data_IF_130291629920
#
_entry.id   IF_130291629920
#
_cell.length_a   1.000
_cell.length_b   1.000
_cell.length_c   1.000
_cell.angle_alpha   90.00
_cell.angle_beta   90.00
_cell.angle_gamma   90.00
#
_symmetry.space_group_name_H-M   'P 1'
#
loop_
_entity.id
_entity.type
_entity.pdbx_description
1 polymer ?
#
# COMPACT_ATOMS: atom_id res chain seq x y z
N UNK A 1 3.83 9.73 30.13
CA UNK A 1 2.81 8.71 29.80
C UNK A 1 3.69 8.12 28.33
N UNK A 2 3.53 6.83 28.75
CA UNK A 2 4.51 5.83 28.01
C UNK A 2 4.16 5.85 26.29
N UNK A 3 5.04 5.90 25.15
CA UNK A 3 5.30 5.62 24.15
C UNK A 3 5.07 4.36 23.15
N UNK A 4 3.63 4.00 23.59
CA UNK A 4 3.12 2.77 22.70
C UNK A 4 2.62 3.21 21.44
N UNK A 5 3.34 2.53 20.61
CA UNK A 5 3.22 2.32 19.09
C UNK A 5 3.82 1.77 18.02
N UNK A 6 5.26 2.00 18.69
CA UNK A 6 6.37 1.84 17.53
C UNK A 6 6.25 0.26 16.66
N UNK A 7 6.34 -0.90 17.73
CA UNK A 7 7.09 -2.06 17.52
C UNK A 7 6.14 -3.14 16.20
N UNK A 8 4.52 -2.92 16.72
CA UNK A 8 3.66 -2.98 15.65
C UNK A 8 3.62 -2.41 14.34
N UNK A 9 3.87 -1.34 14.24
CA UNK A 9 4.58 -0.69 12.77
C UNK A 9 5.60 -1.41 11.97
N UNK A 10 6.80 -1.64 12.81
CA UNK A 10 7.38 -1.79 12.13
C UNK A 10 7.66 -3.19 11.49
N UNK A 11 7.05 -4.37 12.29
CA UNK A 11 6.57 -5.63 11.82
C UNK A 11 5.31 -5.67 10.74
N UNK A 12 4.66 -5.03 11.03
CA UNK A 12 3.29 -4.93 9.97
C UNK A 12 4.16 -4.15 8.56
N UNK A 13 5.24 -3.27 8.73
CA UNK A 13 6.35 -2.62 7.46
C UNK A 13 7.07 -3.75 6.72
N UNK A 14 7.71 -4.74 7.73
CA UNK A 14 8.41 -5.83 7.50
C UNK A 14 7.71 -7.04 6.16
N UNK A 15 6.91 -7.20 7.23
CA UNK A 15 5.90 -7.92 6.38
C UNK A 15 5.25 -7.83 5.66
N UNK A 16 4.78 -6.35 4.87
CA UNK A 16 4.08 -5.98 3.52
C UNK A 16 5.14 -6.15 2.98
N UNK A 17 6.80 -5.73 2.67
CA UNK A 17 7.45 -5.80 2.40
C UNK A 17 8.42 -7.26 1.88
N UNK A 18 8.12 -8.59 2.74
CA UNK A 18 8.15 -9.57 2.48
C UNK A 18 7.08 -10.29 1.22
N UNK A 19 5.47 -9.68 1.43
CA UNK A 19 4.58 -9.86 0.61
C UNK A 19 4.89 -9.00 -0.88
N UNK A 20 5.31 -8.00 -0.92
CA UNK A 20 5.28 -7.36 -1.87
C UNK A 20 6.17 -7.68 -3.01
N UNK A 21 7.52 -8.06 -2.21
CA UNK A 21 8.43 -9.08 -3.38
C UNK A 21 8.02 -10.40 -3.59
N UNK A 22 7.17 -11.17 -2.95
CA UNK A 22 6.55 -12.39 -2.98
C UNK A 22 5.57 -12.21 -4.40
N UNK A 23 5.15 -11.25 -4.18
CA UNK A 23 4.13 -10.57 -5.33
C UNK A 23 4.86 -10.21 -6.65
N UNK A 24 5.83 -9.29 -6.81
CA UNK A 24 6.84 -9.29 -7.80
C UNK A 24 7.57 -10.32 -8.73
N UNK A 25 7.75 -11.52 -7.97
CA UNK A 25 8.23 -13.09 -8.01
C UNK A 25 7.05 -13.80 -8.91
N UNK A 26 6.20 -13.94 -8.22
CA UNK A 26 5.41 -14.62 -8.66
C UNK A 26 4.77 -14.16 -10.08
N UNK A 27 4.87 -12.75 -10.39
CA UNK A 27 4.18 -11.84 -11.45
C UNK A 27 5.35 -11.97 -12.55
N UNK A 28 6.50 -12.32 -12.45
CA UNK A 28 7.44 -12.49 -12.57
C UNK A 28 7.68 -13.69 -13.86
N UNK A 29 7.19 -14.34 -12.38
CA UNK A 29 6.87 -16.55 -12.87
C UNK A 29 5.95 -16.35 -14.14
N UNK A 30 5.17 -15.82 -13.79
CA UNK A 30 3.91 -16.04 -14.61
C UNK A 30 3.73 -15.38 -16.06
N UNK A 31 4.58 -13.88 -15.70
CA UNK A 31 4.75 -13.32 -17.36
C UNK A 31 5.68 -13.63 -18.20
N UNK A 32 6.71 -14.72 -17.39
CA UNK A 32 8.32 -14.73 -18.06
C UNK A 32 6.92 -16.48 -19.26
N UNK A 33 6.77 -17.49 -17.97
CA UNK A 33 5.96 -18.57 -18.84
C UNK A 33 4.77 -18.52 -19.67
N UNK A 34 4.24 -17.41 -20.34
CA UNK A 34 3.65 -16.75 -21.28
C UNK A 34 4.44 -16.46 -22.64
N UNK A 35 5.85 -16.38 -22.55
CA UNK A 35 6.51 -16.26 -23.32
C UNK A 35 7.81 -17.24 -23.43
N UNK A 36 7.73 -18.92 -22.75
CA UNK A 36 7.76 -19.78 -23.31
C UNK A 36 9.64 -19.55 -21.90
N UNK A 37 9.92 -18.66 -21.14
CA UNK A 37 10.76 -18.50 -20.46
C UNK A 37 10.56 -18.44 -18.97
N UNK A 38 11.97 -18.65 -18.37
CA UNK A 38 11.74 -18.94 -16.51
C UNK A 38 12.36 -17.64 -16.13
N UNK A 39 11.92 -17.23 -14.79
CA UNK A 39 13.01 -16.41 -13.50
C UNK A 39 13.54 -16.98 -13.46
N UNK A 40 14.50 -16.38 -13.43
CA UNK A 40 16.14 -16.58 -12.85
C UNK A 40 16.42 -15.53 -11.56
N UNK A 41 17.79 -15.57 -11.44
CA UNK A 41 17.96 -14.58 -10.26
C UNK A 41 17.80 -13.31 -10.21
N UNK A 42 17.28 -12.81 -8.77
CA UNK A 42 16.94 -11.26 -8.53
C UNK A 42 18.53 -10.46 -8.99
N UNK A 43 18.24 -9.37 -10.07
CA UNK A 43 19.24 -8.38 -10.54
C UNK A 43 19.08 -7.70 -9.20
N UNK A 44 18.56 -6.91 -9.20
CA UNK A 44 17.76 -5.61 -8.78
C UNK A 44 16.44 -5.76 -7.35
N UNK A 45 17.13 -5.04 -6.28
CA UNK A 45 16.12 -5.17 -5.50
C UNK A 45 16.27 -3.70 -4.73
N UNK A 46 14.99 -2.87 -5.04
CA UNK A 46 14.55 -1.69 -4.72
C UNK A 46 13.64 -1.34 -3.54
N UNK A 47 13.93 -1.08 -2.97
CA UNK A 47 12.54 -0.32 -2.30
C UNK A 47 12.13 1.32 -2.91
N UNK A 48 10.68 1.36 -3.31
CA UNK A 48 10.06 2.70 -3.91
C UNK A 48 9.34 3.04 -1.96
N UNK A 49 9.88 4.24 -1.99
CA UNK A 49 9.09 4.55 -1.12
C UNK A 49 8.19 5.35 -1.70
N UNK A 50 7.01 4.60 -1.35
CA UNK A 50 5.32 5.16 -1.79
C UNK A 50 5.01 6.74 -1.21
N UNK A 51 5.99 7.00 -0.10
CA UNK A 51 5.83 8.39 0.49
C UNK A 51 6.65 9.49 -0.15
N UNK A 52 6.10 9.58 -1.65
CA UNK A 52 5.88 10.88 -2.34
C UNK A 52 5.22 11.39 -1.36
N UNK A 53 4.77 12.75 -1.18
CA UNK A 53 3.83 13.57 -0.27
C UNK A 53 3.02 13.82 -1.38
N UNK A 54 2.00 12.61 -0.47
CA UNK A 54 0.89 12.73 -1.23
C UNK A 54 0.10 13.62 -0.69
N UNK A 55 -0.45 15.08 -1.68
CA UNK A 55 -0.85 16.02 -1.73
C UNK A 55 -2.32 15.50 -1.00
N UNK A 56 -2.78 15.77 0.09
CA UNK A 56 -4.10 15.21 1.00
C UNK A 56 -5.05 16.53 0.44
N UNK A 57 -5.21 17.24 -0.91
CA UNK A 57 -5.15 18.22 -1.46
C UNK A 57 -7.13 17.84 -2.04
N UNK A 58 -7.03 16.92 -2.78
CA UNK A 58 -8.19 16.31 -3.49
C UNK A 58 -9.70 15.34 -2.96
N UNK A 59 -9.26 14.66 -1.72
CA UNK A 59 -10.35 14.33 -0.70
C UNK A 59 -11.14 14.93 -0.68
N UNK A 60 -11.55 16.50 -0.54
CA UNK A 60 -12.08 17.66 -0.32
C UNK A 60 -13.40 17.88 -1.29
N UNK A 61 -12.82 17.74 -2.34
CA UNK A 61 -13.91 18.09 -3.72
C UNK A 61 -14.46 16.81 -4.11
N UNK A 62 -14.16 15.40 -4.00
CA UNK A 62 -15.50 14.55 -4.04
C UNK A 62 -16.56 14.54 -2.88
N UNK A 63 -16.25 15.47 -1.82
CA UNK A 63 -17.70 15.11 -0.56
C UNK A 63 -18.28 16.42 -1.42
N UNK A 64 -18.01 17.65 -1.97
CA UNK A 64 -18.74 18.95 -2.12
C UNK A 64 -20.22 18.28 -3.18
N UNK A 65 -19.78 17.00 -4.29
CA UNK A 65 -20.64 16.71 -5.32
C UNK A 65 -21.63 15.62 -4.89
N UNK A 66 -20.59 14.86 -3.87
CA UNK A 66 -21.93 14.18 -2.52
C UNK A 66 -22.78 14.37 -1.45
N UNK A 67 -22.08 15.67 -0.96
CA UNK A 67 -23.08 16.16 -0.19
C UNK A 67 -24.04 17.17 0.30
N UNK A 68 -24.56 17.36 -1.52
CA UNK A 68 -25.72 18.41 -2.09
C UNK A 68 -26.64 17.88 -1.40
N UNK A 69 -26.75 15.70 -1.57
CA UNK A 69 -27.49 15.45 -1.32
C UNK A 69 -28.08 14.50 -0.05
N UNK A 70 -27.17 14.93 1.10
CA UNK A 70 -26.97 13.75 2.09
C UNK A 70 -27.24 14.44 3.46
N UNK A 71 -27.45 16.06 3.28
CA UNK A 71 -27.84 16.91 4.39
C UNK A 71 -28.75 17.12 5.16
N UNK A 72 -29.17 16.15 5.42
CA UNK A 72 -30.95 16.07 6.19
C UNK A 72 -30.87 14.82 7.37
N UNK A 73 -29.21 14.76 7.93
CA UNK A 73 -29.27 13.73 9.07
C UNK A 73 -27.55 14.08 9.73
N UNK A 74 -28.15 15.24 10.19
CA UNK A 74 -26.89 15.32 11.17
C UNK A 74 -27.79 14.81 13.07
N UNK A 75 -27.16 13.81 13.28
CA UNK A 75 -27.66 13.88 14.79
C UNK A 75 -26.66 12.71 15.12
N UNK A 76 -25.32 13.23 16.27
CA UNK A 76 -25.46 11.94 17.30
C UNK A 76 -23.95 11.38 17.18
N UNK A 77 -23.01 12.07 18.13
CA UNK A 77 -22.06 11.29 19.27
C UNK A 77 -20.45 11.07 18.75
N UNK A 78 -19.70 11.31 19.48
CA UNK A 78 -18.76 11.03 19.13
C UNK A 78 -18.19 9.54 19.29
N UNK A 79 -18.47 8.68 18.68
CA UNK A 79 -18.02 7.57 18.67
C UNK A 79 -16.58 7.63 18.44
N UNK A 80 -15.54 6.72 19.17
CA UNK A 80 -14.00 6.87 18.78
C UNK A 80 -14.00 5.89 17.80
N UNK A 81 -13.72 6.82 16.25
CA UNK A 81 -13.80 6.37 15.01
C UNK A 81 -12.15 5.55 14.97
N UNK A 82 -11.90 4.28 15.52
CA UNK A 82 -10.80 3.32 14.42
C UNK A 82 -10.49 3.90 13.24
N UNK A 83 -9.11 4.99 13.17
CA UNK A 83 -8.99 4.73 12.15
C UNK A 83 -8.09 3.75 11.18
N UNK A 84 -8.49 3.15 10.52
CA UNK A 84 -8.04 2.01 9.65
C UNK A 84 -6.59 2.91 9.26
N UNK A 85 -5.38 2.35 9.63
CA UNK A 85 -3.94 3.18 8.59
C UNK A 85 -3.72 2.22 7.21
N UNK A 86 -3.96 2.41 6.14
CA UNK A 86 -3.58 1.72 5.02
C UNK A 86 -1.66 2.04 4.85
N UNK A 87 -1.46 0.83 4.90
CA UNK A 87 -0.08 0.67 4.95
C UNK A 87 0.66 0.36 3.68
N UNK A 88 1.03 1.12 2.44
CA UNK A 88 1.51 0.74 0.87
C UNK A 88 2.44 0.78 0.82
N UNK A 89 3.38 -0.17 0.19
CA UNK A 89 4.79 -0.15 -0.04
C UNK A 89 4.76 -1.14 -1.57
N UNK A 90 5.98 -0.44 -2.57
CA UNK A 90 6.08 -0.24 -3.56
C UNK A 90 7.55 -0.70 -3.64
N UNK A 91 7.62 -2.34 -4.35
CA UNK A 91 9.47 -2.81 -4.48
C UNK A 91 9.65 -2.82 -6.03
N UNK A 92 10.67 -2.54 -6.55
CA UNK A 92 11.18 -2.34 -7.52
C UNK A 92 12.03 -3.61 -7.92
N UNK A 93 11.68 -4.49 -8.49
CA UNK A 93 12.82 -6.40 -8.73
C UNK A 93 12.84 -6.06 -9.98
N UNK A 94 14.29 -6.33 -10.50
CA UNK A 94 14.58 -7.11 -11.76
C UNK A 94 14.83 -8.45 -11.70
N UNK A 95 14.55 -9.25 -12.54
CA UNK A 95 14.67 -10.57 -12.45
C UNK A 95 15.45 -11.10 -14.10
N UNK A 96 16.56 -11.62 -13.78
CA UNK A 96 17.36 -12.51 -15.25
C UNK A 96 16.27 -12.87 -15.59
N UNK A 97 16.35 -13.53 -17.04
CA UNK A 97 16.01 -14.72 -17.47
C UNK A 97 17.19 -15.68 -17.57
N UNK A 98 16.52 -17.00 -17.55
CA UNK A 98 16.94 -18.22 -17.81
C UNK A 98 17.23 -18.62 -19.26
#
# INVERSE_FOLDING_TARGET
>A
MSRVHHSKMDELRREVRIQAIKAAKEKADYLLAAIGEQTGKPLVVQERDAFGPMPMSNVQHRINETIAGVMDAVGGEDEIQFNKIKIQMSIYVKFGIK
#
